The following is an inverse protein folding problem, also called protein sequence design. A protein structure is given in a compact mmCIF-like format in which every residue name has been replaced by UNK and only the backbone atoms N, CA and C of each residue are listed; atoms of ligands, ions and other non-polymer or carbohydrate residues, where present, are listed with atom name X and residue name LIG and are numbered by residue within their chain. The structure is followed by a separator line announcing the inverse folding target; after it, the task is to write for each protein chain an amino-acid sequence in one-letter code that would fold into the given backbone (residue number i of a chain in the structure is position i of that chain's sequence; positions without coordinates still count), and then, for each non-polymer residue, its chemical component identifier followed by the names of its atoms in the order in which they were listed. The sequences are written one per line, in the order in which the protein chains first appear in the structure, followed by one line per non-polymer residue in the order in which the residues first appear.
data_IF_527871923505
#
_entry.id   IF_527871923505
#
_cell.length_a   1.000
_cell.length_b   1.000
_cell.length_c   1.000
_cell.angle_alpha   90.00
_cell.angle_beta   90.00
_cell.angle_gamma   90.00
#
_symmetry.space_group_name_H-M   'P 1'
#
loop_
_entity.id
_entity.type
_entity.pdbx_description
1 polymer ?
#
# COMPACT_ATOMS: atom_id res chain seq x y z
N UNK A 1 15.40 -33.73 6.47
CA UNK A 1 16.90 -32.90 6.61
C UNK A 1 17.70 -33.34 5.57
N UNK A 2 17.36 -32.63 4.22
CA UNK A 2 18.42 -33.28 2.69
C UNK A 2 19.83 -32.97 3.05
N UNK A 3 20.13 -33.83 2.81
CA UNK A 3 21.77 -33.60 3.07
C UNK A 3 21.76 -32.91 1.37
N UNK A 4 22.71 -31.56 1.17
CA UNK A 4 23.04 -30.81 0.28
C UNK A 4 24.18 -31.77 -0.24
N UNK A 5 24.34 -32.07 -1.28
CA UNK A 5 25.90 -32.76 -2.28
C UNK A 5 26.75 -32.22 -2.20
N UNK A 6 28.03 -32.68 -1.60
CA UNK A 6 29.10 -32.11 -1.10
C UNK A 6 29.99 -31.65 -2.10
N UNK A 7 30.36 -30.84 -2.15
CA UNK A 7 31.43 -29.94 -3.07
C UNK A 7 32.68 -30.86 -3.37
N UNK A 8 32.73 -31.54 -4.64
CA UNK A 8 33.32 -32.24 -5.06
C UNK A 8 34.59 -31.78 -5.49
N UNK A 9 35.24 -30.50 -5.28
CA UNK A 9 36.42 -29.51 -5.29
C UNK A 9 37.17 -29.66 -3.95
N UNK A 10 38.03 -30.63 -3.11
CA UNK A 10 38.50 -30.21 -2.31
C UNK A 10 40.35 -29.49 -2.82
N UNK A 11 40.45 -28.84 -1.54
CA UNK A 11 41.66 -28.10 -2.02
C UNK A 11 42.13 -26.77 -2.53
N UNK A 12 41.03 -25.26 -1.96
CA UNK A 12 41.12 -24.12 -1.34
C UNK A 12 42.12 -24.16 -0.45
N UNK A 13 43.38 -23.59 -1.09
CA UNK A 13 44.12 -22.88 0.65
C UNK A 13 43.83 -21.36 0.86
N UNK A 14 43.03 -21.63 1.99
CA UNK A 14 43.39 -20.00 2.95
C UNK A 14 44.25 -19.69 3.77
N UNK A 15 44.73 -18.68 3.56
CA UNK A 15 45.94 -17.76 4.38
C UNK A 15 45.64 -16.99 4.99
N UNK A 16 46.04 -16.82 6.41
CA UNK A 16 45.76 -15.43 7.12
C UNK A 16 46.79 -14.45 6.76
N UNK A 17 47.91 -15.07 6.43
CA UNK A 17 49.60 -14.28 5.92
C UNK A 17 50.14 -15.40 5.18
N UNK A 18 50.90 -14.85 4.36
CA UNK A 18 51.57 -15.41 3.41
C UNK A 18 52.35 -16.87 3.90
N UNK A 19 52.37 -16.84 5.42
CA UNK A 19 53.43 -17.91 5.86
C UNK A 19 52.25 -18.84 6.50
N UNK A 20 51.04 -18.65 6.92
CA UNK A 20 50.29 -19.00 8.01
C UNK A 20 48.84 -19.85 7.37
N UNK A 21 48.80 -21.13 7.21
CA UNK A 21 47.87 -21.46 6.77
C UNK A 21 46.53 -21.31 8.16
N UNK A 22 44.98 -21.63 7.40
CA UNK A 22 43.79 -21.15 8.21
C UNK A 22 42.56 -21.86 7.42
N UNK A 23 41.92 -22.67 8.50
CA UNK A 23 40.74 -22.90 7.86
C UNK A 23 39.40 -22.25 6.86
N UNK A 24 38.63 -22.87 5.91
CA UNK A 24 37.35 -21.66 5.46
C UNK A 24 36.94 -20.63 6.31
N UNK A 25 36.74 -21.07 7.68
CA UNK A 25 35.76 -20.75 8.67
C UNK A 25 36.71 -19.60 9.36
N UNK A 26 38.17 -19.65 9.83
CA UNK A 26 38.43 -18.97 9.88
C UNK A 26 38.96 -17.65 9.30
N UNK A 27 39.55 -18.49 7.72
CA UNK A 27 39.24 -17.02 7.02
C UNK A 27 37.92 -16.30 6.36
N UNK A 28 36.94 -16.69 6.94
CA UNK A 28 35.66 -15.86 6.51
C UNK A 28 35.27 -15.06 7.54
N UNK A 29 35.70 -15.43 9.05
CA UNK A 29 35.42 -14.29 10.30
C UNK A 29 36.88 -13.54 10.16
N UNK A 30 37.90 -14.14 9.90
CA UNK A 30 39.13 -13.05 9.97
C UNK A 30 39.16 -11.60 9.04
N UNK A 31 38.53 -12.16 7.79
CA UNK A 31 38.13 -10.79 6.96
C UNK A 31 36.71 -10.34 6.66
N UNK A 32 35.56 -10.59 8.12
CA UNK A 32 34.32 -10.23 8.06
C UNK A 32 33.00 -10.13 6.66
N UNK A 33 33.90 -11.54 6.03
CA UNK A 33 32.90 -11.63 4.91
C UNK A 33 31.91 -13.01 5.15
N UNK A 34 30.70 -13.24 4.27
CA UNK A 34 29.97 -13.84 4.49
C UNK A 34 30.45 -15.31 3.73
N UNK A 35 29.93 -16.63 3.31
CA UNK A 35 30.79 -18.06 2.81
C UNK A 35 29.89 -17.80 1.57
N UNK A 36 28.73 -16.96 1.29
CA UNK A 36 28.44 -17.07 0.21
C UNK A 36 29.17 -15.66 -0.81
N UNK A 37 30.14 -14.60 0.10
CA UNK A 37 30.85 -13.62 -0.53
C UNK A 37 31.86 -14.77 -1.16
N UNK A 38 32.64 -15.36 -0.22
CA UNK A 38 33.50 -15.85 -0.78
C UNK A 38 33.83 -17.31 -1.86
N UNK A 39 32.72 -17.64 -2.05
CA UNK A 39 32.26 -18.37 -3.28
C UNK A 39 32.17 -17.75 -4.32
N UNK A 40 31.57 -16.28 -4.20
CA UNK A 40 31.33 -15.95 -5.61
C UNK A 40 32.57 -15.09 -6.24
N UNK A 41 33.68 -14.47 -5.01
CA UNK A 41 35.18 -14.06 -5.34
C UNK A 41 35.74 -15.56 -5.77
N UNK A 42 36.04 -16.59 -5.47
CA UNK A 42 36.82 -17.67 -5.80
C UNK A 42 35.89 -17.70 -7.54
N UNK A 43 34.66 -17.94 -7.52
CA UNK A 43 34.06 -17.99 -9.24
C UNK A 43 34.96 -17.32 -9.93
N UNK A 44 34.84 -15.72 -9.82
CA UNK A 44 35.51 -14.46 -10.08
C UNK A 44 37.13 -15.36 -11.02
N UNK A 45 37.86 -15.12 -10.26
CA UNK A 45 38.98 -15.70 -9.93
C UNK A 45 39.34 -16.98 -11.18
N UNK A 46 38.50 -17.98 -10.51
CA UNK A 46 38.47 -18.97 -11.46
C UNK A 46 38.23 -19.32 -12.63
N UNK A 47 37.66 -17.75 -12.64
CA UNK A 47 36.68 -17.71 -14.45
C UNK A 47 37.85 -16.59 -14.98
N UNK A 48 38.67 -16.21 -14.14
CA UNK A 48 39.61 -14.91 -15.02
C UNK A 48 38.89 -13.82 -15.15
N UNK A 49 37.95 -13.96 -15.25
CA UNK A 49 37.15 -12.79 -14.63
C UNK A 49 36.86 -11.62 -13.74
N UNK A 50 37.74 -10.46 -13.37
CA UNK A 50 37.59 -9.07 -12.48
C UNK A 50 36.17 -8.32 -12.66
N UNK A 51 35.75 -9.19 -14.15
CA UNK A 51 34.14 -8.55 -14.36
C UNK A 51 33.38 -8.18 -13.30
N UNK A 52 32.42 -7.06 -13.28
CA UNK A 52 31.48 -6.98 -12.37
C UNK A 52 30.37 -8.26 -12.84
N UNK A 53 30.66 -8.42 -11.16
CA UNK A 53 29.46 -10.05 -11.37
C UNK A 53 27.89 -9.87 -11.77
N UNK A 54 27.57 -10.47 -12.68
CA UNK A 54 26.06 -10.15 -13.39
C UNK A 54 25.59 -10.92 -12.44
N UNK A 55 24.47 -10.87 -11.90
CA UNK A 55 23.82 -11.52 -11.05
C UNK A 55 23.28 -12.71 -12.33
N UNK A 56 22.71 -14.03 -11.51
CA UNK A 56 22.44 -15.19 -12.86
C UNK A 56 21.06 -15.00 -13.22
N UNK A 57 20.42 -14.27 -13.08
CA UNK A 57 18.76 -13.95 -13.81
C UNK A 57 19.07 -12.16 -14.55
N UNK A 58 20.67 -12.13 -14.49
CA UNK A 58 20.84 -10.68 -15.58
C UNK A 58 20.05 -10.89 -16.41
N UNK A 59 19.27 -10.23 -16.91
CA UNK A 59 18.49 -10.17 -18.22
C UNK A 59 17.06 -11.14 -18.26
N UNK A 60 17.30 -11.59 -17.53
CA UNK A 60 15.82 -12.70 -17.18
C UNK A 60 14.64 -12.46 -16.33
N UNK A 61 13.83 -12.54 -16.47
CA UNK A 61 12.40 -12.59 -15.59
C UNK A 61 12.85 -13.91 -14.55
N UNK A 62 13.14 -13.53 -13.27
CA UNK A 62 12.81 -14.35 -12.35
C UNK A 62 11.47 -15.73 -12.33
N UNK A 63 12.08 -16.67 -11.74
CA UNK A 63 10.43 -17.94 -12.02
C UNK A 63 9.36 -17.10 -11.05
N UNK A 64 9.49 -16.29 -10.17
CA UNK A 64 8.67 -16.13 -9.35
C UNK A 64 8.05 -14.15 -9.83
N UNK A 65 8.55 -13.97 -10.98
CA UNK A 65 8.14 -12.61 -11.48
C UNK A 65 6.61 -12.47 -11.71
N UNK A 66 5.88 -11.42 -11.23
CA UNK A 66 4.18 -11.25 -11.47
C UNK A 66 3.92 -11.14 -12.76
N UNK A 67 2.98 -12.08 -13.36
CA UNK A 67 2.46 -12.46 -14.66
C UNK A 67 1.22 -11.48 -14.73
N UNK A 68 1.04 -10.81 -16.08
CA UNK A 68 -0.01 -10.10 -16.81
C UNK A 68 -1.01 -10.27 -15.99
N UNK A 69 -1.67 -11.29 -15.89
CA UNK A 69 -2.74 -11.60 -14.96
C UNK A 69 -3.30 -11.09 -14.00
N UNK A 70 -2.06 -11.55 -13.13
CA UNK A 70 -2.23 -11.33 -12.01
C UNK A 70 -1.86 -9.42 -11.61
N UNK A 71 -1.64 -9.61 -11.82
CA UNK A 71 -0.90 -7.44 -12.07
C UNK A 71 -2.82 -6.91 -12.43
N UNK A 72 -3.26 -6.97 -13.79
CA UNK A 72 -4.43 -6.78 -14.15
C UNK A 72 -5.53 -7.17 -13.10
N UNK A 73 -5.50 -8.56 -12.79
CA UNK A 73 -6.51 -8.69 -11.19
C UNK A 73 -6.50 -7.83 -10.40
N UNK A 74 -5.29 -7.72 -9.95
CA UNK A 74 -5.52 -6.22 -8.81
C UNK A 74 -5.85 -5.23 -9.12
N UNK A 75 -5.51 -4.94 -10.23
CA UNK A 75 -5.86 -3.36 -11.14
C UNK A 75 -7.26 -3.60 -11.06
N UNK A 76 -8.00 -4.37 -11.41
CA UNK A 76 -9.52 -4.47 -11.74
C UNK A 76 -10.19 -4.68 -9.97
N UNK A 77 -9.67 -5.23 -9.06
CA UNK A 77 -10.24 -4.88 -8.06
C UNK A 77 -9.61 -3.55 -7.28
N UNK A 78 -9.01 -3.25 -7.24
CA UNK A 78 -8.52 -1.58 -6.67
C UNK A 78 -9.91 -0.78 -7.47
N UNK A 79 -9.31 -0.73 -8.66
CA UNK A 79 -10.99 0.23 -9.68
C UNK A 79 -11.87 -0.10 -8.93
N UNK A 80 -12.56 -1.03 -9.17
CA UNK A 80 -13.72 -1.65 -8.20
C UNK A 80 -14.21 -0.92 -7.41
N UNK A 81 -13.30 -1.54 -6.27
CA UNK A 81 -13.00 -1.27 -4.99
C UNK A 81 -13.47 0.27 -4.54
N UNK A 82 -12.37 1.16 -5.32
CA UNK A 82 -12.45 2.38 -5.38
C UNK A 82 -13.66 2.98 -5.90
N UNK A 83 -13.79 2.76 -6.99
CA UNK A 83 -15.34 2.84 -7.78
C UNK A 83 -16.80 3.13 -6.71
N UNK A 84 -16.88 1.74 -5.81
CA UNK A 84 -17.92 1.48 -5.07
C UNK A 84 -17.30 2.13 -3.70
N UNK A 85 -16.49 2.79 -3.01
CA UNK A 85 -16.00 3.01 -1.51
C UNK A 85 -15.23 4.48 -1.61
N UNK A 86 -14.82 4.77 -3.22
CA UNK A 86 -13.90 6.07 -2.70
C UNK A 86 -14.65 7.08 -3.12
N UNK A 87 -14.40 8.34 -2.59
CA UNK A 87 -15.26 9.68 -2.50
C UNK A 87 -13.68 10.45 -3.55
N UNK A 88 -14.38 10.85 -4.89
CA UNK A 88 -13.23 11.64 -5.78
C UNK A 88 -13.15 12.82 -5.07
N UNK A 89 -11.68 13.30 -5.21
CA UNK A 89 -11.50 14.89 -4.81
C UNK A 89 -12.26 16.17 -6.24
N UNK A 90 -13.58 17.02 -5.35
CA UNK A 90 -14.05 17.91 -6.30
C UNK A 90 -13.06 18.37 -7.06
N UNK A 91 -11.94 18.89 -6.40
CA UNK A 91 -11.04 20.55 -6.79
C UNK A 91 -10.46 19.57 -7.98
N UNK A 92 -9.80 20.61 -8.75
CA UNK A 92 -8.85 20.51 -9.73
C UNK A 92 -7.27 20.32 -9.32
N UNK A 93 -6.89 19.35 -9.30
CA UNK A 93 -5.36 19.26 -8.53
C UNK A 93 -4.34 20.26 -9.80
N UNK A 94 -4.12 21.12 -9.04
CA UNK A 94 -3.74 22.80 -10.13
C UNK A 94 -2.66 22.15 -11.00
N UNK A 95 -2.64 22.18 -11.98
CA UNK A 95 -1.79 21.80 -13.36
C UNK A 95 -1.00 20.83 -13.46
N UNK A 96 -1.23 19.35 -12.51
CA UNK A 96 -1.00 18.19 -12.69
C UNK A 96 -1.43 17.42 -13.92
N UNK A 97 -0.94 17.24 -14.87
CA UNK A 97 -1.93 16.27 -15.81
C UNK A 97 -2.44 14.82 -15.12
N UNK A 98 -2.57 14.46 -14.10
CA UNK A 98 -2.66 13.35 -13.29
C UNK A 98 -4.38 13.04 -13.47
N UNK A 99 -4.91 12.10 -12.91
CA UNK A 99 -6.45 11.42 -12.70
C UNK A 99 -6.16 12.08 -11.65
N UNK A 100 -7.78 12.63 -10.72
CA UNK A 100 -8.04 13.26 -9.42
C UNK A 100 -7.75 12.27 -8.59
N UNK A 101 -7.15 12.64 -7.48
CA UNK A 101 -6.92 11.37 -6.49
C UNK A 101 -8.46 10.97 -6.08
N UNK A 102 -8.80 9.76 -5.62
CA UNK A 102 -9.87 9.20 -5.05
C UNK A 102 -9.71 8.20 -3.74
N UNK A 103 -10.26 8.83 -2.48
CA UNK A 103 -9.90 8.38 -1.18
C UNK A 103 -10.80 7.67 -1.18
N UNK A 104 -9.96 6.39 0.09
CA UNK A 104 -11.05 5.63 0.43
C UNK A 104 -11.04 5.72 1.71
N UNK A 105 -12.06 5.12 2.90
CA UNK A 105 -12.36 5.11 3.48
C UNK A 105 -11.17 5.17 4.26
N UNK A 106 -11.32 6.15 6.07
CA UNK A 106 -10.23 5.88 7.10
C UNK A 106 -9.79 5.18 7.83
N UNK A 107 -10.85 4.60 8.02
CA UNK A 107 -10.80 2.79 8.47
C UNK A 107 -10.08 1.52 8.14
N UNK A 108 -10.21 1.92 6.78
CA UNK A 108 -9.62 0.50 6.22
C UNK A 108 -8.11 0.79 5.91
N UNK A 109 -7.89 -0.19 6.59
CA UNK A 109 -6.08 -0.66 6.32
C UNK A 109 -5.80 -1.12 5.10
N UNK A 110 -4.47 -1.10 4.54
CA UNK A 110 -4.00 -1.58 3.14
C UNK A 110 -3.88 -3.23 3.03
N UNK A 111 -3.91 -3.83 4.56
CA UNK A 111 -3.73 -5.20 4.67
C UNK A 111 -5.11 -5.88 4.40
N UNK A 112 -6.68 -4.85 5.09
CA UNK A 112 -7.94 -5.73 4.89
C UNK A 112 -8.13 -5.46 3.66
N UNK A 113 -7.70 -4.32 2.32
CA UNK A 113 -7.97 -4.24 1.00
C UNK A 113 -6.98 -5.35 0.13
N UNK A 114 -6.06 -5.89 0.84
CA UNK A 114 -5.30 -7.30 0.44
C UNK A 114 -5.81 -8.70 0.60
N UNK A 115 -6.09 -8.57 2.14
CA UNK A 115 -6.83 -9.79 2.61
C UNK A 115 -8.68 -10.01 1.82
N UNK A 116 -9.25 -9.05 1.30
CA UNK A 116 -10.79 -9.30 0.68
C UNK A 116 -10.15 -9.16 -0.56
N UNK A 117 -9.08 -8.79 -1.57
CA UNK A 117 -8.44 -9.50 -3.06
C UNK A 117 -8.03 -10.77 -2.88
N UNK A 118 -7.31 -11.14 -1.67
CA UNK A 118 -6.94 -12.54 -1.96
C UNK A 118 -7.95 -13.57 -1.50
N UNK A 119 -9.13 -13.46 -0.91
CA UNK A 119 -10.39 -14.15 -0.24
C UNK A 119 -11.13 -14.49 -2.28
N UNK A 120 -11.11 -13.45 -2.58
CA UNK A 120 -11.71 -13.08 -4.30
C UNK A 120 -11.12 -13.94 -5.35
N UNK A 121 -9.56 -14.12 -4.79
CA UNK A 121 -8.58 -14.60 -6.11
C UNK A 121 -8.00 -15.75 -6.05
N UNK A 122 -8.40 -16.49 -4.37
CA UNK A 122 -7.88 -18.28 -3.95
C UNK A 122 -8.20 -19.10 -5.13
N UNK A 123 -9.39 -18.88 -4.83
CA UNK A 123 -10.32 -19.57 -6.00
C UNK A 123 -9.71 -19.49 -7.67
N UNK A 124 -9.25 -18.33 -7.96
CA UNK A 124 -8.39 -18.93 -9.32
C UNK A 124 -7.09 -18.72 -9.41
N UNK A 125 -6.33 -18.99 -8.00
CA UNK A 125 -5.03 -19.53 -8.02
C UNK A 125 -4.04 -18.04 -8.50
N UNK A 126 -4.67 -17.41 -8.54
CA UNK A 126 -4.08 -16.17 -9.17
C UNK A 126 -3.60 -14.56 -7.80
N UNK A 127 -3.36 -14.84 -6.88
CA UNK A 127 -3.88 -14.92 -5.49
C UNK A 127 -2.11 -14.13 -5.28
N UNK A 128 -1.74 -13.02 -5.19
CA UNK A 128 -0.64 -11.79 -5.63
C UNK A 128 -0.04 -11.84 -4.02
N UNK A 129 1.32 -12.04 -3.04
CA UNK A 129 1.41 -12.11 -2.09
C UNK A 129 1.29 -10.20 -1.86
N UNK A 130 0.82 -10.42 -0.48
CA UNK A 130 0.78 -8.64 -0.02
C UNK A 130 1.92 -8.10 -0.43
N UNK A 131 2.69 -7.99 -0.27
CA UNK A 131 4.15 -6.98 -0.48
C UNK A 131 4.17 -7.03 -1.99
N UNK A 132 3.52 -7.52 -3.06
CA UNK A 132 3.52 -7.67 -4.57
C UNK A 132 2.06 -6.31 -4.89
N UNK A 133 1.37 -6.96 -4.21
CA UNK A 133 -0.33 -6.05 -4.22
C UNK A 133 0.14 -4.82 -3.71
N UNK A 134 0.92 -4.34 -2.81
CA UNK A 134 1.37 -2.72 -2.68
C UNK A 134 2.28 -2.39 -3.52
N UNK A 135 3.09 -3.08 -3.85
CA UNK A 135 3.75 -2.62 -5.14
C UNK A 135 3.38 -2.05 -6.40
N UNK A 136 2.26 -3.12 -6.58
CA UNK A 136 1.03 -2.69 -7.79
C UNK A 136 0.08 -1.89 -7.75
N UNK A 137 0.13 -1.44 -6.71
CA UNK A 137 -0.97 -0.03 -6.54
C UNK A 137 0.26 0.63 -6.49
N UNK A 138 0.94 1.19 -6.01
CA UNK A 138 1.59 2.19 -5.52
C UNK A 138 2.41 2.46 -7.04
N UNK A 139 2.07 1.53 -8.46
CA UNK A 139 3.04 2.03 -9.03
C UNK A 139 2.08 2.61 -10.11
N UNK A 140 0.80 1.55 -10.18
CA UNK A 140 0.16 2.14 -11.58
C UNK A 140 -1.49 2.58 -10.87
N UNK A 141 -2.02 2.39 -9.39
CA UNK A 141 -2.95 3.19 -8.96
C UNK A 141 -2.88 4.23 -7.93
N UNK A 142 -1.55 5.42 -8.41
CA UNK A 142 -1.34 6.59 -7.31
C UNK A 142 -2.47 7.12 -7.02
N UNK A 143 -3.42 7.46 -7.64
CA UNK A 143 -4.00 8.08 -7.28
C UNK A 143 -5.20 7.57 -6.69
N UNK A 144 -5.67 6.35 -6.34
CA UNK A 144 -6.23 5.88 -5.20
C UNK A 144 -5.69 5.83 -3.51
N UNK A 145 -5.92 6.50 -2.79
CA UNK A 145 -5.22 6.94 -1.65
C UNK A 145 -6.29 6.39 0.01
N UNK A 146 -5.85 5.78 0.70
CA UNK A 146 -6.82 6.00 2.06
C UNK A 146 -6.65 6.89 2.48
N UNK A 147 -7.38 7.75 2.79
CA UNK A 147 -7.80 8.72 3.10
C UNK A 147 -7.34 8.58 4.59
N UNK A 148 -5.89 9.57 4.73
CA UNK A 148 -5.36 9.92 6.02
C UNK A 148 -6.23 10.80 7.31
N UNK A 149 -6.49 10.60 8.18
CA UNK A 149 -7.21 11.43 9.15
C UNK A 149 -7.45 12.93 8.92
N UNK A 150 -6.45 13.66 8.23
CA UNK A 150 -6.48 14.98 7.87
C UNK A 150 -6.92 14.94 6.43
N UNK A 151 -7.32 14.27 5.41
CA UNK A 151 -7.54 14.74 4.40
C UNK A 151 -9.10 15.06 4.26
N UNK A 152 -9.95 14.81 5.09
CA UNK A 152 -11.55 15.15 5.00
C UNK A 152 -11.81 15.98 6.04
N UNK A 153 -11.26 15.91 7.00
CA UNK A 153 -11.08 17.35 7.95
C UNK A 153 -12.08 18.82 7.59
N UNK A 154 -12.36 19.13 8.04
CA UNK A 154 -12.68 20.35 8.01
C UNK A 154 -11.60 21.45 8.33
N UNK A 155 -11.47 22.33 8.58
CA UNK A 155 -10.82 23.35 8.52
C UNK A 155 -10.82 23.78 10.23
N UNK A 156 -11.51 23.13 11.06
CA UNK A 156 -11.73 23.29 12.38
C UNK A 156 -11.04 21.69 13.10
N UNK A 157 -11.29 21.13 12.53
CA UNK A 157 -10.77 19.91 13.20
C UNK A 157 -8.84 19.50 12.81
N UNK A 158 -8.64 20.12 11.20
CA UNK A 158 -7.28 20.68 11.39
C UNK A 158 -6.96 21.27 12.05
N UNK A 159 -6.92 22.30 12.47
CA UNK A 159 -6.67 22.98 13.40
C UNK A 159 -6.67 22.62 14.30
N UNK A 160 -7.13 21.95 15.36
CA UNK A 160 -7.67 21.71 16.37
C UNK A 160 -6.43 20.25 16.66
N UNK A 161 -6.02 19.66 15.61
CA UNK A 161 -5.17 18.35 16.09
C UNK A 161 -3.95 18.78 15.98
N UNK A 162 -4.29 20.04 15.03
CA UNK A 162 -2.35 20.59 14.87
C UNK A 162 -2.10 21.09 15.86
N UNK A 163 -2.85 21.50 17.12
CA UNK A 163 -2.58 22.49 18.34
C UNK A 163 -2.36 21.47 19.41
N UNK A 164 -3.31 20.07 19.28
CA UNK A 164 -3.55 19.31 19.96
C UNK A 164 -1.94 18.47 20.18
N UNK A 165 -1.53 18.04 18.78
CA UNK A 165 -0.34 17.27 18.88
C UNK A 165 0.90 17.91 18.38
N UNK A 166 0.96 18.97 17.46
CA UNK A 166 2.08 19.73 17.55
C UNK A 166 2.47 21.27 17.41
N UNK A 167 1.56 21.52 18.91
CA UNK A 167 1.27 23.40 19.27
C UNK A 167 2.27 22.69 20.80
N UNK A 168 3.06 24.13 20.90
CA UNK A 168 3.46 24.28 22.49
C UNK A 168 3.00 23.43 23.32
N UNK A 169 4.33 23.12 24.40
CA UNK A 169 4.19 21.96 25.57
C UNK A 169 3.46 22.86 26.52
N UNK A 170 2.41 23.71 26.73
CA UNK A 170 1.46 24.30 27.17
C UNK A 170 0.54 23.69 27.77
N UNK A 171 0.45 23.11 29.03
CA UNK A 171 -1.25 21.70 28.88
C UNK A 171 -2.34 22.39 28.81
N UNK A 172 -2.61 23.81 29.32
CA UNK A 172 -3.53 25.07 29.22
C UNK A 172 -4.21 24.73 28.04
N UNK A 173 -3.31 25.66 27.01
CA UNK A 173 -3.81 25.49 25.85
C UNK A 173 -4.10 24.09 24.75
N UNK A 174 -3.69 22.99 25.24
CA UNK A 174 -4.21 21.30 25.00
C UNK A 174 -5.06 21.06 25.92
N UNK A 175 -5.76 21.31 26.79
CA UNK A 175 -7.01 20.63 27.71
C UNK A 175 -7.80 21.91 26.97
N UNK A 176 -7.89 22.87 26.41
CA UNK A 176 -8.79 23.61 25.59
C UNK A 176 -9.35 23.05 24.89
N UNK A 177 -7.89 22.69 23.46
CA UNK A 177 -8.23 22.43 22.65
C UNK A 177 -8.64 21.05 22.21
N UNK A 178 -8.41 20.44 23.11
CA UNK A 178 -9.26 19.10 23.41
C UNK A 178 -10.94 19.12 23.75
N UNK A 179 -10.94 19.68 24.73
CA UNK A 179 -12.31 20.53 25.14
C UNK A 179 -12.94 20.85 23.93
N UNK A 180 -13.36 21.53 23.00
CA UNK A 180 -13.21 22.51 21.66
C UNK A 180 -13.32 21.31 20.66
N UNK A 181 -12.46 20.15 20.68
CA UNK A 181 -12.46 19.45 19.92
C UNK A 181 -14.07 18.08 20.24
N UNK A 182 -13.80 17.48 21.44
CA UNK A 182 -15.01 17.04 21.79
C UNK A 182 -16.48 17.88 21.25
N UNK A 183 -16.51 18.61 21.84
CA UNK A 183 -17.59 20.15 21.49
C UNK A 183 -18.01 19.82 19.69
N UNK A 184 -17.08 19.53 19.12
CA UNK A 184 -17.25 19.94 17.28
C UNK A 184 -17.46 18.49 17.07
N UNK A 185 -16.90 17.55 17.48
CA UNK A 185 -17.14 15.94 17.41
C UNK A 185 -19.19 15.84 17.54
N UNK A 186 -19.52 16.44 19.29
CA UNK A 186 -20.69 16.11 19.05
C UNK A 186 -21.77 16.51 17.95
N UNK A 187 -21.45 17.99 18.00
CA UNK A 187 -22.04 18.79 16.80
C UNK A 187 -22.29 17.78 15.53
N UNK A 188 -20.79 17.81 14.95
CA UNK A 188 -20.94 16.94 13.81
C UNK A 188 -21.78 15.85 13.96
N UNK A 189 -21.66 14.57 15.29
CA UNK A 189 -22.95 13.87 15.45
C UNK A 189 -24.28 14.00 15.36
N UNK A 190 -24.74 15.24 16.20
CA UNK A 190 -26.27 15.62 15.24
C UNK A 190 -26.47 16.18 14.31
N UNK A 191 -25.83 16.71 13.79
CA UNK A 191 -26.01 17.45 12.39
C UNK A 191 -26.07 16.09 11.40
N UNK A 192 -25.72 14.97 11.35
CA UNK A 192 -25.56 13.41 10.94
C UNK A 192 -26.43 12.56 11.24
N UNK A 193 -26.74 12.94 12.64
CA UNK A 193 -28.04 12.35 12.99
C UNK A 193 -29.30 12.80 12.59
N UNK A 194 -29.68 14.54 12.39
CA UNK A 194 -30.63 15.04 11.37
C UNK A 194 -30.66 14.62 9.94
N UNK A 195 -29.42 14.81 9.50
CA UNK A 195 -29.39 13.91 7.98
C UNK A 195 -29.98 12.93 7.43
N UNK A 196 -29.44 11.81 8.40
CA UNK A 196 -30.02 10.42 8.39
C UNK A 196 -31.77 10.44 8.43
N UNK A 197 -31.90 11.06 9.24
CA UNK A 197 -33.46 11.26 10.09
C UNK A 197 -34.18 12.23 8.50
N UNK A 198 -33.88 12.74 8.23
CA UNK A 198 -34.14 13.75 7.07
C UNK A 198 -34.54 13.10 5.69
N UNK A 199 -33.59 11.93 5.82
CA UNK A 199 -32.93 10.89 4.48
C UNK A 199 -33.93 10.26 4.53
N UNK A 200 -34.61 9.29 5.77
CA UNK A 200 -35.50 8.52 5.91
C UNK A 200 -37.01 8.79 5.81
N UNK A 201 -37.29 9.96 6.46
CA UNK A 201 -38.13 10.82 6.29
C UNK A 201 -38.71 11.42 4.64
N UNK A 202 -37.74 11.39 3.86
CA UNK A 202 -37.43 11.87 2.00
C UNK A 202 -37.97 10.24 1.80
N UNK A 203 -37.28 9.17 1.96
CA UNK A 203 -37.09 7.79 1.50
C UNK A 203 -38.78 7.60 2.06
N UNK A 204 -39.65 7.75 2.72
CA UNK A 204 -40.94 7.23 3.23
C UNK A 204 -41.76 8.10 2.59
N UNK A 205 -42.06 9.04 2.42
CA UNK A 205 -42.63 10.39 1.57
C UNK A 205 -42.28 9.59 0.06
N UNK A 206 -41.68 9.82 -0.45
CA UNK A 206 -41.63 8.74 -1.88
C UNK A 206 -42.14 7.60 -1.61
N UNK A 207 -41.79 6.68 -1.14
CA UNK A 207 -42.52 5.40 -1.19
C UNK A 207 -44.27 6.12 -1.19
N UNK A 208 -44.74 6.76 -0.31
CA UNK A 208 -45.85 7.31 -0.22
C UNK A 208 -46.08 7.53 -1.32
N UNK A 209 -45.46 8.58 -2.52
CA UNK A 209 -46.26 8.89 -3.26
C UNK A 209 -47.45 8.32 -3.92
N UNK A 210 -47.99 8.69 -4.72
CA UNK A 210 -48.60 8.00 -6.11
C UNK A 210 -48.31 7.56 -7.19
N UNK A 211 -47.97 6.44 -7.83
CA UNK A 211 -47.49 6.05 -8.65
C UNK A 211 -46.75 6.88 -10.24
N UNK A 212 -48.07 7.56 -10.38
CA UNK A 212 -48.14 8.58 -11.63
C UNK A 212 -47.25 10.06 -10.77
N UNK A 213 -47.28 10.23 -10.23
CA UNK A 213 -46.03 11.07 -9.39
C UNK A 213 -44.83 11.01 -9.28
N UNK A 214 -44.33 9.60 -9.14
CA UNK A 214 -43.00 9.12 -9.14
C UNK A 214 -42.61 8.96 -10.83
N UNK A 215 -43.16 9.47 -11.79
CA UNK A 215 -42.65 9.74 -12.91
C UNK A 215 -41.63 10.67 -13.45
N UNK A 216 -40.28 10.82 -13.22
CA UNK A 216 -39.33 11.71 -13.63
C UNK A 216 -39.76 12.15 -14.74
N UNK A 217 -39.53 13.61 -14.89
CA UNK A 217 -39.57 14.26 -16.09
C UNK A 217 -38.14 13.74 -17.11
N UNK A 218 -38.58 13.00 -18.18
CA UNK A 218 -37.93 12.54 -18.63
C UNK A 218 -37.09 14.12 -19.53
N UNK A 219 -35.70 14.17 -18.91
CA UNK A 219 -35.20 15.58 -19.84
C UNK A 219 -34.76 15.06 -21.28
N UNK A 220 -36.15 16.13 -22.18
CA UNK A 220 -35.96 15.85 -23.26
C UNK A 220 -34.96 16.66 -23.58
N UNK A 221 -33.75 16.31 -24.13
CA UNK A 221 -32.82 17.18 -24.11
C UNK A 221 -31.68 16.19 -24.66
N UNK A 222 -32.26 16.01 -26.09
CA UNK A 222 -30.98 15.39 -27.30
C UNK A 222 -31.79 15.91 -28.44
N UNK A 223 -31.26 16.89 -28.84
CA UNK A 223 -30.82 16.98 -30.60
C UNK A 223 -29.60 17.59 -30.61
#
# INVERSE_FOLDING_TARGET
MTAFPLDRQRNARFLFSSDRQICREAFVYANDITKSRLYRARKLVSNESFGNLQHGLAGAKGTSALKKPQIEGVLRFLVEYGSLHGLPVPTVQGTGTGLPNVYLPTKLAKVELWEGYEERMVDLGQAVKQQSFYNIWDKYVRHLKIRRAHTDMCKVCDKLISRIYHGPRDDAAKQAAKAHWEVHLEHAAQQRAQYREKVLMSKLQYKNLDPETKKFSTIDGRK
#
